data_IF_450101831242
#
_entry.id   IF_450101831242
#
_cell.length_a   1.000
_cell.length_b   1.000
_cell.length_c   1.000
_cell.angle_alpha   90.00
_cell.angle_beta   90.00
_cell.angle_gamma   90.00
#
_symmetry.space_group_name_H-M   'P 1'
#
loop_
_entity.id
_entity.type
_entity.pdbx_description
1 polymer ?
#
# COMPACT_ATOMS: atom_id res chain seq x y z
N UNK A 1 4.46 -20.75 20.10
CA UNK A 1 4.72 -21.42 18.77
C UNK A 1 3.99 -22.20 18.59
N UNK A 2 2.60 -21.78 17.20
CA UNK A 2 1.79 -22.79 16.88
C UNK A 2 2.00 -23.86 15.72
N UNK A 3 1.99 -25.26 16.46
CA UNK A 3 2.37 -26.39 15.96
C UNK A 3 1.60 -27.01 14.96
N UNK A 4 1.91 -26.66 13.46
CA UNK A 4 0.50 -26.90 12.76
C UNK A 4 1.08 -28.30 12.12
N UNK A 5 0.49 -29.17 12.41
CA UNK A 5 0.28 -30.83 12.93
C UNK A 5 -0.38 -31.08 10.96
N UNK A 6 0.33 -31.90 10.24
CA UNK A 6 -0.25 -31.54 8.57
C UNK A 6 -0.11 -33.53 8.96
N UNK A 7 -1.04 -34.13 8.37
CA UNK A 7 -0.81 -35.61 8.32
C UNK A 7 -0.19 -35.65 6.76
N UNK A 8 0.90 -36.02 7.03
CA UNK A 8 2.40 -35.83 5.98
C UNK A 8 2.33 -37.16 5.01
N UNK A 9 1.53 -38.05 5.24
CA UNK A 9 1.19 -39.42 4.88
C UNK A 9 1.48 -39.65 3.43
N UNK A 10 0.68 -38.64 3.18
CA UNK A 10 0.24 -38.42 1.42
C UNK A 10 1.04 -37.55 0.86
N UNK A 11 2.25 -36.34 0.88
CA UNK A 11 3.14 -35.75 0.46
C UNK A 11 4.23 -36.54 1.05
N UNK A 12 4.20 -37.70 1.75
CA UNK A 12 5.70 -38.83 1.89
C UNK A 12 5.36 -39.88 0.86
N UNK A 13 4.29 -40.37 0.71
CA UNK A 13 3.81 -41.46 -0.47
C UNK A 13 4.33 -40.81 -1.80
N UNK A 14 3.70 -39.40 -2.04
CA UNK A 14 3.75 -38.72 -3.32
C UNK A 14 5.37 -38.52 -3.31
N UNK A 15 6.43 -38.24 -2.09
CA UNK A 15 7.47 -38.15 -2.56
C UNK A 15 8.16 -39.34 -2.90
N UNK A 16 7.81 -40.75 -2.34
CA UNK A 16 8.66 -41.45 -2.31
C UNK A 16 8.15 -42.17 -4.25
N UNK A 17 7.12 -41.88 -4.43
CA UNK A 17 6.67 -41.99 -6.00
C UNK A 17 7.33 -41.35 -6.98
N UNK A 18 7.53 -40.03 -6.43
CA UNK A 18 8.77 -39.05 -7.40
C UNK A 18 9.60 -39.59 -7.57
N UNK A 19 10.54 -39.83 -6.25
CA UNK A 19 11.46 -40.33 -6.76
C UNK A 19 12.32 -41.57 -7.77
N UNK A 20 10.81 -42.23 -7.79
CA UNK A 20 11.10 -43.53 -8.38
C UNK A 20 10.83 -43.91 -9.58
N UNK A 21 10.16 -42.49 -10.24
CA UNK A 21 9.73 -42.25 -11.83
C UNK A 21 11.10 -41.77 -12.32
N UNK A 22 11.31 -40.30 -12.59
CA UNK A 22 12.52 -39.67 -13.45
C UNK A 22 13.04 -38.66 -12.40
N UNK A 23 14.35 -38.45 -12.50
CA UNK A 23 15.41 -37.64 -11.26
C UNK A 23 14.78 -35.96 -11.43
N UNK A 24 13.64 -36.02 -12.45
CA UNK A 24 13.46 -34.10 -12.59
C UNK A 24 11.69 -34.35 -11.88
N UNK A 25 11.41 -35.56 -11.27
CA UNK A 25 10.40 -35.44 -11.23
C UNK A 25 9.40 -34.55 -9.77
N UNK A 26 10.46 -35.19 -8.74
CA UNK A 26 10.08 -34.64 -7.73
C UNK A 26 10.66 -33.45 -7.28
N UNK A 27 11.77 -32.50 -8.39
CA UNK A 27 12.16 -31.23 -8.15
C UNK A 27 11.33 -30.49 -8.79
N UNK A 28 10.72 -31.18 -10.19
CA UNK A 28 9.61 -29.72 -10.70
C UNK A 28 8.32 -29.59 -10.43
N UNK A 29 7.58 -31.47 -9.08
CA UNK A 29 6.60 -30.90 -8.45
C UNK A 29 6.96 -29.68 -7.37
N UNK A 30 8.07 -29.76 -6.48
CA UNK A 30 8.38 -28.94 -5.48
C UNK A 30 8.11 -27.50 -5.76
N UNK A 31 9.10 -27.25 -7.69
CA UNK A 31 9.42 -26.30 -7.85
C UNK A 31 8.11 -25.56 -8.12
N UNK A 32 7.12 -26.25 -8.62
CA UNK A 32 5.51 -25.34 -9.33
C UNK A 32 5.12 -25.52 -8.02
N UNK A 33 4.92 -26.06 -6.78
CA UNK A 33 3.97 -26.05 -5.83
C UNK A 33 4.34 -24.82 -5.06
N UNK A 34 5.90 -24.60 -5.14
CA UNK A 34 6.45 -23.16 -4.47
C UNK A 34 6.16 -22.27 -5.55
N UNK A 35 5.96 -22.13 -6.34
CA UNK A 35 5.28 -21.04 -7.11
C UNK A 35 3.62 -20.96 -7.48
N UNK A 36 3.35 -21.84 -7.07
CA UNK A 36 1.85 -21.59 -6.96
C UNK A 36 1.47 -20.95 -5.73
N UNK A 37 2.64 -21.42 -4.62
CA UNK A 37 1.83 -20.54 -3.11
C UNK A 37 2.10 -19.43 -3.16
N UNK A 38 3.53 -19.14 -4.36
CA UNK A 38 3.70 -17.18 -4.02
C UNK A 38 2.91 -16.14 -4.52
N UNK A 39 2.48 -17.39 -6.09
CA UNK A 39 0.94 -16.74 -6.98
C UNK A 39 -0.24 -16.98 -6.14
N UNK A 40 -0.35 -17.62 -5.01
CA UNK A 40 -1.45 -17.53 -3.85
C UNK A 40 -1.90 -16.41 -2.90
N UNK A 41 -0.08 -16.12 -2.60
CA UNK A 41 -0.13 -15.19 -2.15
C UNK A 41 -0.52 -13.45 -2.66
N UNK A 42 0.24 -13.28 -3.73
CA UNK A 42 -0.32 -12.53 -4.66
C UNK A 42 -1.29 -12.17 -5.09
N UNK A 43 -2.31 -13.45 -5.92
CA UNK A 43 -3.90 -13.16 -6.73
C UNK A 43 -4.73 -13.49 -4.98
N UNK A 44 -4.75 -13.84 -4.00
CA UNK A 44 -5.47 -14.32 -2.97
C UNK A 44 -5.15 -13.95 -1.71
N UNK A 45 -4.25 -14.13 -0.97
CA UNK A 45 -3.97 -13.76 0.35
C UNK A 45 -4.19 -12.73 0.80
N UNK A 46 -2.63 -12.70 0.26
CA UNK A 46 -2.27 -10.94 0.43
C UNK A 46 -3.37 -9.97 0.12
N UNK A 47 -4.45 -9.80 -1.37
CA UNK A 47 -4.85 -9.05 -1.08
C UNK A 47 -6.04 -8.64 0.00
N UNK A 48 -6.72 -10.15 0.01
CA UNK A 48 -7.56 -10.30 1.55
C UNK A 48 -6.79 -9.36 2.20
N UNK A 49 -5.78 -9.95 3.57
CA UNK A 49 -5.03 -9.93 4.06
C UNK A 49 -5.02 -8.24 4.24
N UNK A 50 -4.31 -7.67 3.14
CA UNK A 50 -4.19 -6.12 3.29
C UNK A 50 -5.86 -5.22 2.90
N UNK A 51 -7.05 -5.87 2.99
CA UNK A 51 -8.61 -5.19 3.00
C UNK A 51 -8.63 -5.41 4.47
N UNK A 52 -7.85 -6.16 5.52
CA UNK A 52 -8.60 -5.81 6.76
C UNK A 52 -7.08 -5.13 7.18
N UNK A 53 -6.02 -4.66 7.20
CA UNK A 53 -5.17 -3.96 7.19
C UNK A 53 -5.47 -2.39 6.86
N UNK A 54 -6.25 -2.11 5.91
CA UNK A 54 -5.57 -0.67 5.17
C UNK A 54 -7.28 -0.16 4.31
N UNK A 55 -7.64 0.86 4.09
CA UNK A 55 -8.43 1.37 3.60
C UNK A 55 -7.92 1.35 1.94
N UNK A 56 -8.76 0.46 1.30
CA UNK A 56 -8.84 0.24 0.00
C UNK A 56 -8.84 1.77 -1.43
N UNK A 57 -8.07 2.19 -1.44
CA UNK A 57 -8.35 3.59 -2.39
C UNK A 57 -8.28 3.36 -3.73
N UNK A 58 -7.09 2.11 -3.72
CA UNK A 58 -6.75 1.85 -5.61
C UNK A 58 -6.82 0.27 -5.53
N UNK A 59 -8.17 0.13 -6.29
CA UNK A 59 -8.15 -1.22 -6.60
C UNK A 59 -7.26 -1.38 -7.12
N UNK A 60 -6.56 -2.87 -6.48
CA UNK A 60 -5.43 -3.79 -7.41
C UNK A 60 -4.28 -3.06 -7.14
N UNK A 61 -4.23 -2.34 -6.04
CA UNK A 61 -2.70 -1.48 -6.07
C UNK A 61 -1.93 -2.74 -5.42
N UNK A 62 -2.27 -3.77 -4.53
CA UNK A 62 -1.22 -4.67 -3.93
C UNK A 62 -0.62 -5.42 -5.31
N UNK A 63 -1.48 -6.13 -5.65
CA UNK A 63 -1.55 -6.94 -7.27
C UNK A 63 -0.65 -6.26 -7.92
N UNK A 64 -0.77 -4.87 -8.45
CA UNK A 64 -0.30 -4.33 -9.42
C UNK A 64 1.44 -3.92 -8.52
N UNK A 65 1.47 -4.11 -7.71
CA UNK A 65 3.02 -3.83 -7.15
C UNK A 65 3.78 -4.43 -6.71
N UNK A 66 3.32 -5.66 -6.73
CA UNK A 66 3.86 -6.96 -6.49
C UNK A 66 4.31 -7.83 -7.48
N UNK A 67 5.63 -8.47 -7.34
CA UNK A 67 5.90 -9.71 -7.94
C UNK A 67 6.40 -11.18 -7.23
N UNK A 68 6.32 -11.79 -8.44
CA UNK A 68 6.64 -13.24 -7.70
C UNK A 68 7.95 -14.01 -8.52
N UNK A 69 9.09 -14.26 -7.78
CA UNK A 69 10.51 -14.28 -7.95
C UNK A 69 10.16 -15.97 -8.00
N UNK A 70 9.88 -16.87 -9.45
CA UNK A 70 9.57 -17.91 -8.99
C UNK A 70 11.07 -18.72 -9.30
N UNK A 71 11.19 -20.19 -8.04
CA UNK A 71 11.71 -21.01 -7.77
C UNK A 71 12.39 -21.30 -9.43
N UNK A 72 13.55 -21.51 -9.33
CA UNK A 72 14.34 -22.33 -10.41
C UNK A 72 15.21 -23.45 -9.98
N UNK A 73 15.82 -24.43 -11.08
CA UNK A 73 17.04 -24.92 -10.73
C UNK A 73 16.49 -26.64 -10.30
N UNK A 74 16.84 -27.42 -9.90
CA UNK A 74 16.92 -28.65 -9.25
C UNK A 74 16.84 -29.12 -7.97
N UNK A 75 18.15 -28.39 -7.84
CA UNK A 75 18.53 -28.49 -6.36
C UNK A 75 17.37 -28.05 -5.36
N UNK A 76 16.76 -29.10 -4.39
CA UNK A 76 15.60 -29.31 -3.58
C UNK A 76 16.16 -28.10 -2.06
N UNK A 77 16.98 -28.40 -1.47
CA UNK A 77 17.20 -27.54 -0.52
C UNK A 77 18.09 -26.07 -0.37
N UNK A 78 17.69 -25.34 -1.85
CA UNK A 78 18.35 -24.14 -1.94
C UNK A 78 17.06 -23.88 -3.08
N UNK A 79 15.95 -24.40 -3.14
CA UNK A 79 14.72 -24.27 -3.91
C UNK A 79 13.93 -23.31 -3.49
N UNK A 80 13.59 -22.24 -3.45
CA UNK A 80 12.79 -20.88 -3.21
C UNK A 80 11.90 -20.47 -4.28
N UNK A 81 10.49 -19.64 -3.80
CA UNK A 81 10.38 -19.25 -4.62
C UNK A 81 9.66 -17.45 -3.16
N UNK A 82 9.96 -16.28 -3.97
CA UNK A 82 9.95 -15.31 -3.40
C UNK A 82 8.88 -14.09 -3.68
N UNK A 83 8.09 -13.93 -2.85
CA UNK A 83 6.51 -12.40 -3.79
C UNK A 83 7.01 -11.39 -2.60
N UNK A 84 7.54 -10.10 -3.65
CA UNK A 84 7.67 -9.37 -2.99
C UNK A 84 7.31 -7.75 -3.43
N UNK A 85 7.31 -6.66 -3.21
CA UNK A 85 6.87 -5.23 -3.96
C UNK A 85 8.10 -4.74 -4.93
N UNK A 86 7.64 -4.10 -6.11
CA UNK A 86 8.09 -3.70 -7.20
C UNK A 86 8.97 -2.14 -6.53
N UNK A 87 9.63 -1.98 -6.78
CA UNK A 87 10.74 -0.84 -6.55
C UNK A 87 11.39 -0.50 -5.14
N UNK A 88 11.30 -1.65 -4.24
CA UNK A 88 11.96 -1.55 -2.83
C UNK A 88 11.61 0.06 -2.40
N UNK A 89 12.72 0.49 -2.04
CA UNK A 89 12.74 1.80 -0.74
C UNK A 89 12.86 2.92 -2.11
N UNK A 90 13.59 2.62 -3.30
CA UNK A 90 12.96 4.06 -4.52
C UNK A 90 11.47 4.51 -4.90
N UNK A 91 10.51 3.56 -4.45
CA UNK A 91 9.13 3.72 -4.23
C UNK A 91 8.85 4.22 -2.94
N UNK A 92 8.34 5.20 -2.53
CA UNK A 92 7.63 5.80 -1.41
C UNK A 92 6.77 4.81 -1.12
N UNK A 93 5.96 4.44 -1.96
CA UNK A 93 4.58 3.66 -1.50
C UNK A 93 5.01 2.28 -0.47
N UNK A 94 5.98 1.87 -1.63
CA UNK A 94 6.22 0.55 -0.77
C UNK A 94 7.34 0.72 0.24
N UNK A 95 8.55 1.64 0.19
CA UNK A 95 8.47 1.93 1.39
C UNK A 95 8.22 2.14 3.14
N UNK A 96 6.73 3.23 2.61
CA UNK A 96 5.98 3.35 3.15
C UNK A 96 4.90 1.99 4.15
N UNK A 97 5.41 1.32 2.60
CA UNK A 97 4.30 -0.14 3.34
C UNK A 97 5.35 -1.18 4.40
N UNK A 98 6.57 -0.59 4.01
CA UNK A 98 7.50 -1.64 4.79
C UNK A 98 7.59 -1.14 6.11
N UNK A 99 7.20 0.22 6.19
CA UNK A 99 7.32 0.61 7.89
C UNK A 99 5.52 0.13 8.49
N UNK A 100 5.05 0.15 7.59
CA UNK A 100 3.68 -0.49 7.78
C UNK A 100 3.53 -1.84 8.33
N UNK A 101 4.08 -2.29 7.87
CA UNK A 101 4.26 -3.71 8.01
C UNK A 101 4.55 -4.13 9.61
N UNK A 102 6.20 -3.28 9.73
CA UNK A 102 6.74 -4.05 11.08
C UNK A 102 6.99 -2.58 11.69
N UNK A 103 6.05 -1.80 11.79
CA UNK A 103 6.04 -0.48 12.52
C UNK A 103 6.84 0.53 12.24
N UNK A 104 7.33 1.95 13.00
CA UNK A 104 7.87 2.48 12.77
C UNK A 104 7.45 4.04 12.39
N UNK A 105 8.47 4.94 11.96
CA UNK A 105 8.16 6.28 11.40
C UNK A 105 8.22 6.47 10.22
N UNK A 106 7.43 7.21 9.49
CA UNK A 106 7.23 7.69 7.89
C UNK A 106 7.09 8.91 7.73
N UNK A 107 8.21 9.44 7.25
CA UNK A 107 9.04 10.75 7.28
C UNK A 107 8.30 11.46 6.09
N UNK A 108 8.73 12.15 5.66
CA UNK A 108 8.06 13.23 4.58
C UNK A 108 6.46 13.32 4.44
N UNK A 109 6.09 13.75 5.48
CA UNK A 109 4.44 13.51 5.73
C UNK A 109 3.82 15.15 6.07
N UNK A 110 4.58 16.17 5.45
CA UNK A 110 4.38 17.55 5.69
C UNK A 110 2.94 18.09 5.50
N UNK A 111 2.56 17.39 4.30
CA UNK A 111 0.78 17.69 3.74
C UNK A 111 0.20 16.09 4.13
N UNK A 112 -0.59 16.25 5.27
CA UNK A 112 -1.70 15.43 5.14
C UNK A 112 -2.87 15.39 4.34
N UNK A 113 -3.38 14.94 3.37
CA UNK A 113 -5.05 15.41 2.92
C UNK A 113 -6.03 15.00 3.80
N UNK A 114 -6.77 16.17 3.70
CA UNK A 114 -8.28 16.12 4.45
C UNK A 114 -9.20 15.52 3.73
N UNK A 115 -10.17 14.99 4.33
CA UNK A 115 -11.36 14.28 4.19
C UNK A 115 -12.54 15.18 2.86
N UNK A 116 -12.24 16.56 3.28
CA UNK A 116 -12.64 17.48 2.24
C UNK A 116 -11.80 17.19 0.64
N UNK A 117 -10.86 17.53 0.53
CA UNK A 117 -9.76 17.19 -0.48
C UNK A 117 -9.97 16.24 -1.56
N UNK A 118 -11.10 14.98 -1.09
CA UNK A 118 -11.24 13.59 -1.58
C UNK A 118 -12.57 13.45 -2.08
N UNK A 119 -12.66 12.53 -2.87
CA UNK A 119 -13.87 12.58 -3.85
C UNK A 119 -14.43 11.60 -3.32
N UNK A 120 -15.78 12.68 -3.13
CA UNK A 120 -17.24 12.53 -2.55
C UNK A 120 -17.10 13.08 -0.84
N UNK A 121 -15.98 13.47 -0.57
CA UNK A 121 -15.24 13.83 0.59
C UNK A 121 -15.53 12.87 1.88
N UNK A 122 -14.81 11.63 0.55
CA UNK A 122 -14.55 10.75 2.23
C UNK A 122 -13.07 9.91 2.29
N UNK A 123 -13.10 9.49 3.25
CA UNK A 123 -11.46 9.28 3.83
C UNK A 123 -11.24 7.64 2.94
N UNK A 124 -12.25 7.14 2.64
CA UNK A 124 -12.18 5.92 1.65
C UNK A 124 -11.87 6.14 0.22
N UNK A 125 -12.26 7.58 0.07
CA UNK A 125 -11.92 8.05 -1.20
C UNK A 125 -10.09 8.27 -1.85
N UNK A 126 -9.82 8.08 -3.21
CA UNK A 126 -8.82 8.41 -3.21
C UNK A 126 -8.91 10.59 -3.55
N UNK A 127 -7.50 10.96 -3.29
CA UNK A 127 -7.45 12.73 -3.52
C UNK A 127 -8.14 13.10 -4.71
N UNK A 128 -8.50 14.08 -5.14
CA UNK A 128 -9.40 14.56 -6.26
C UNK A 128 -8.18 14.82 -7.39
N UNK A 129 -7.69 14.63 -8.32
CA UNK A 129 -6.97 14.88 -9.46
C UNK A 129 -6.76 16.45 -8.96
N UNK A 130 -7.39 17.66 -9.21
CA UNK A 130 -6.93 18.67 -9.17
C UNK A 130 -6.46 18.72 -8.00
N UNK A 131 -6.77 18.18 -6.33
CA UNK A 131 -5.83 18.35 -5.54
C UNK A 131 -5.08 17.44 -5.14
N UNK A 132 -4.73 16.67 -6.04
CA UNK A 132 -3.22 16.41 -5.75
C UNK A 132 -2.17 17.18 -5.20
N UNK A 133 -1.08 16.78 -4.72
CA UNK A 133 0.61 18.20 -4.27
C UNK A 133 0.73 18.00 -5.75
N UNK A 134 0.97 17.30 -6.75
CA UNK A 134 1.59 17.24 -7.57
C UNK A 134 0.91 18.11 -9.12
N UNK A 135 -0.16 18.28 -8.35
CA UNK A 135 -1.29 19.01 -9.70
C UNK A 135 -1.30 20.51 -8.60
N UNK A 136 -1.42 20.63 -7.81
CA UNK A 136 -1.07 22.16 -6.97
C UNK A 136 0.44 22.73 -7.30
N UNK A 137 -0.14 24.45 -7.98
CA UNK A 137 1.02 25.15 -8.11
C UNK A 137 1.12 26.48 -7.32
N UNK A 138 2.02 27.11 -6.86
CA UNK A 138 1.96 28.39 -5.84
C UNK A 138 1.04 28.45 -4.85
N UNK A 139 1.22 27.64 -3.76
CA UNK A 139 0.62 28.02 -2.34
C UNK A 139 1.18 29.50 -2.12
N UNK A 140 0.16 30.22 -1.66
CA UNK A 140 0.38 31.32 -1.26
C UNK A 140 0.50 31.11 0.06
N UNK A 141 1.47 31.70 1.14
CA UNK A 141 1.39 31.55 2.38
C UNK A 141 1.02 33.15 3.02
N UNK A 142 -0.39 32.86 3.21
CA UNK A 142 -0.77 34.47 4.14
C UNK A 142 0.06 35.07 5.24
N UNK A 143 0.85 34.16 5.76
CA UNK A 143 2.30 34.40 6.82
C UNK A 143 2.86 36.08 6.13
N UNK A 144 3.07 35.60 4.44
CA UNK A 144 3.91 36.66 4.07
C UNK A 144 3.09 37.98 3.21
N UNK A 145 2.23 37.89 3.66
CA UNK A 145 0.92 38.62 2.89
C UNK A 145 1.11 39.61 3.95
N UNK A 146 0.98 41.27 3.72
CA UNK A 146 0.96 42.51 4.46
C UNK A 146 -0.19 42.58 5.35
N UNK A 147 -0.54 42.64 6.66
CA UNK A 147 -1.62 43.18 6.98
C UNK A 147 -1.41 43.12 8.78
N UNK A 148 -2.38 43.70 9.26
CA UNK A 148 -2.44 44.14 10.76
C UNK A 148 -2.50 43.15 11.22
N UNK A 149 -3.67 41.91 10.99
CA UNK A 149 -3.76 40.76 11.67
C UNK A 149 -4.13 39.64 11.15
N UNK A 150 -3.93 38.37 11.70
CA UNK A 150 -3.68 36.62 10.70
C UNK A 150 -5.31 37.02 10.06
N UNK A 151 -6.11 37.60 10.41
CA UNK A 151 -7.10 37.20 9.72
C UNK A 151 -7.22 38.33 8.28
N UNK A 152 -6.88 39.72 8.46
CA UNK A 152 -6.41 40.16 7.01
C UNK A 152 -5.22 40.11 6.26
N UNK A 153 -4.36 39.51 6.69
CA UNK A 153 -3.36 38.60 5.84
C UNK A 153 -3.73 37.82 4.67
N UNK A 154 -4.88 36.99 5.73
CA UNK A 154 -5.57 35.77 5.28
C UNK A 154 -5.99 36.06 4.35
N UNK A 155 -7.14 37.15 4.12
CA UNK A 155 -7.82 37.68 3.10
C UNK A 155 -7.18 37.99 2.08
N UNK A 156 -6.05 39.07 2.22
CA UNK A 156 -5.16 39.15 1.19
C UNK A 156 -4.22 38.21 0.47
N UNK A 157 -4.11 37.33 0.90
CA UNK A 157 -3.51 36.49 0.22
C UNK A 157 -4.72 35.32 -0.60
N UNK A 158 -5.99 35.36 0.04
CA UNK A 158 -6.77 34.65 -0.56
C UNK A 158 -7.21 35.71 -2.13
N UNK A 159 -7.57 36.93 -1.93
CA UNK A 159 -7.49 37.33 -3.30
C UNK A 159 -6.61 37.84 -4.03
N UNK A 160 -5.33 37.43 -3.56
CA UNK A 160 -3.82 37.78 -4.51
C UNK A 160 -3.66 36.31 -4.86
N UNK A 161 -4.35 35.06 -4.60
CA UNK A 161 -4.18 33.53 -4.98
C UNK A 161 -5.43 33.75 -6.12
N UNK A 162 -6.70 34.22 -5.85
CA UNK A 162 -7.35 34.42 -6.63
C UNK A 162 -8.62 33.08 -6.65
N UNK A 163 -9.78 33.37 -7.70
CA UNK A 163 -10.56 31.99 -7.47
C UNK A 163 -9.89 30.51 -8.17
N UNK A 164 -9.79 29.67 -7.67
CA UNK A 164 -8.80 28.23 -7.96
C UNK A 164 -7.75 28.23 -7.17
N UNK A 165 -6.89 29.56 -6.75
CA UNK A 165 -5.81 29.35 -5.88
C UNK A 165 -5.77 28.76 -4.61
N UNK A 166 -4.45 28.89 -4.32
CA UNK A 166 -3.96 27.42 -2.75
C UNK A 166 -3.75 28.67 -1.62
N UNK A 167 -3.98 28.83 -0.67
CA UNK A 167 -3.50 29.63 0.08
C UNK A 167 -3.28 28.60 1.73
N UNK A 168 -1.87 28.95 1.80
CA UNK A 168 -1.58 28.57 3.56
C UNK A 168 -1.60 29.32 4.53
N UNK A 169 -2.85 28.89 5.44
CA UNK A 169 -3.06 29.40 6.52
C UNK A 169 -3.10 29.00 7.80
N UNK A 170 -2.72 29.72 8.86
CA UNK A 170 -3.31 29.11 10.47
C UNK A 170 -4.53 29.11 10.33
N UNK A 171 -5.49 28.16 11.33
CA UNK A 171 -6.99 28.16 11.59
C UNK A 171 -6.83 26.91 12.65
N UNK A 172 -7.02 27.81 13.86
CA UNK A 172 -7.45 27.20 15.33
C UNK A 172 -5.99 26.92 15.45
N UNK A 173 -5.26 27.17 15.54
CA UNK A 173 -2.91 26.91 15.79
C UNK A 173 -3.03 25.29 14.86
N UNK A 174 -3.80 25.04 13.47
CA UNK A 174 -3.13 24.19 12.59
C UNK A 174 -2.92 25.41 11.14
N UNK A 175 -1.76 24.87 10.81
CA UNK A 175 -1.50 25.18 9.27
C UNK A 175 -2.57 24.39 8.37
N UNK A 176 -3.44 24.93 7.69
CA UNK A 176 -4.60 24.58 6.36
C UNK A 176 -3.88 24.80 5.53
N UNK A 177 -3.96 23.87 4.24
CA UNK A 177 -4.05 24.06 2.84
C UNK A 177 -5.06 24.26 2.07
N UNK A 178 -5.77 25.99 1.75
CA UNK A 178 -6.92 26.12 1.70
C UNK A 178 -7.11 26.28 -0.11
N UNK A 179 -8.53 25.78 -1.01
CA UNK A 179 -8.55 26.38 -1.85
C UNK A 179 -9.66 27.32 -1.77
N UNK A 180 -9.61 28.26 -2.61
CA UNK A 180 -10.55 29.43 -2.52
C UNK A 180 -11.79 29.17 -3.88
N UNK A 181 -12.69 28.39 -4.11
CA UNK A 181 -13.66 28.16 -4.40
C UNK A 181 -14.37 29.27 -4.93
N UNK A 182 -14.57 30.63 -4.40
CA UNK A 182 -15.38 32.15 -4.92
C UNK A 182 -15.17 32.53 -3.90
N UNK A 183 -15.38 34.07 -4.49
CA UNK A 183 -14.80 35.51 -3.77
C UNK A 183 -16.15 36.26 -4.55
N UNK A 184 -16.74 36.33 -3.16
CA UNK A 184 -18.30 36.49 -3.01
C UNK A 184 -18.31 38.26 -2.15
N UNK A 185 -18.20 39.39 -2.55
CA UNK A 185 -18.47 40.66 -2.12
C UNK A 185 -17.21 40.78 -1.53
N UNK A 186 -17.74 42.21 -0.47
CA UNK A 186 -16.11 42.67 0.43
C UNK A 186 -16.56 42.19 2.17
N UNK A 187 -15.49 41.95 2.49
CA UNK A 187 -15.91 41.08 3.95
C UNK A 187 -14.72 39.84 4.30
N UNK A 188 -15.25 39.08 5.52
CA UNK A 188 -14.19 38.44 5.55
C UNK A 188 -15.44 36.50 5.20
N UNK A 189 -16.40 36.84 5.41
CA UNK A 189 -17.76 36.07 4.85
C UNK A 189 -17.46 36.07 3.44
N UNK A 190 -16.98 36.24 2.53
CA UNK A 190 -16.21 36.84 1.04
C UNK A 190 -15.91 35.24 0.88
N UNK A 191 -15.91 34.35 1.35
CA UNK A 191 -15.00 33.56 0.37
C UNK A 191 -15.26 31.87 0.99
N UNK A 192 -15.44 31.26 -0.16
CA UNK A 192 -16.46 30.29 -0.29
C UNK A 192 -14.91 29.45 -0.41
N UNK A 193 -14.49 28.45 0.61
CA UNK A 193 -12.96 27.78 0.42
C UNK A 193 -13.14 26.40 0.60
N UNK A 194 -12.26 25.60 0.63
CA UNK A 194 -12.24 24.44 0.62
C UNK A 194 -10.92 23.94 1.57
N UNK A 195 -10.95 23.66 2.83
CA UNK A 195 -9.53 22.57 2.98
C UNK A 195 -9.09 21.37 2.50
N UNK A 196 -8.03 21.41 2.13
CA UNK A 196 -7.67 20.14 1.18
C UNK A 196 -6.70 19.09 2.03
N UNK A 197 -5.17 20.16 3.06
CA UNK A 197 -4.31 19.47 3.39
C UNK A 197 -4.35 20.40 4.80
N UNK A 198 -3.98 19.38 6.13
CA UNK A 198 -3.33 19.74 7.08
C UNK A 198 -1.44 20.10 6.88
N UNK A 199 -1.02 20.90 7.09
CA UNK A 199 0.52 21.33 7.11
C UNK A 199 1.19 21.20 8.45
N UNK A 200 2.34 20.89 8.20
CA UNK A 200 3.44 20.78 9.24
C UNK A 200 4.88 20.49 8.90
N UNK A 201 5.74 21.42 8.46
CA UNK A 201 7.08 21.64 8.13
C UNK A 201 7.60 19.76 8.81
N UNK A 202 8.27 19.31 8.33
CA UNK A 202 9.20 18.10 8.45
C UNK A 202 7.58 16.85 8.95
N UNK A 203 7.37 16.93 8.93
CA UNK A 203 5.62 16.38 9.72
C UNK A 203 5.98 14.55 9.81
N UNK A 204 6.46 13.68 10.67
CA UNK A 204 6.24 12.52 10.79
C UNK A 204 5.45 11.73 11.29
N UNK A 205 4.44 10.39 10.56
CA UNK A 205 3.86 9.81 11.54
C UNK A 205 4.17 8.50 11.88
N UNK A 206 4.10 8.36 12.93
CA UNK A 206 4.50 6.99 13.64
C UNK A 206 3.22 5.86 13.54
N UNK A 207 3.82 4.76 13.54
CA UNK A 207 3.01 3.48 13.73
C UNK A 207 3.65 2.76 14.62
N UNK A 208 2.03 2.84 15.24
CA UNK A 208 2.44 1.95 16.69
C UNK A 208 2.11 0.68 16.61
N UNK A 209 1.39 0.77 15.76
CA UNK A 209 0.72 -0.76 14.96
C UNK A 209 1.61 -1.38 13.94
N UNK A 210 2.37 -2.39 13.80
CA UNK A 210 2.42 -3.45 12.91
C UNK A 210 1.23 -4.08 12.32
N UNK A 211 0.98 -3.78 11.05
CA UNK A 211 0.20 -4.69 10.57
C UNK A 211 0.34 -6.04 9.93
N UNK A 212 1.59 -6.07 9.84
CA UNK A 212 1.89 -7.68 9.71
C UNK A 212 0.85 -8.59 8.74
N UNK A 213 0.50 -7.78 7.67
CA UNK A 213 -0.29 -8.50 7.05
C UNK A 213 -0.02 -9.23 6.01
N UNK A 214 1.92 -9.12 5.29
CA UNK A 214 2.28 -10.03 4.31
C UNK A 214 2.87 -11.21 5.06
N UNK A 215 3.09 -11.35 6.83
CA UNK A 215 3.88 -12.48 7.86
C UNK A 215 1.75 -13.07 7.47
N UNK A 216 0.71 -12.92 8.14
CA UNK A 216 -0.45 -13.33 7.91
C UNK A 216 -1.03 -14.18 6.71
N UNK A 217 -0.60 -13.17 4.96
CA UNK A 217 -1.06 -13.71 3.78
C UNK A 217 -0.02 -15.32 3.60
N UNK A 218 1.39 -14.94 4.18
CA UNK A 218 2.25 -15.85 3.19
C UNK A 218 2.00 -17.17 4.74
N UNK A 219 1.82 -16.85 5.95
CA UNK A 219 1.29 -18.11 6.61
C UNK A 219 0.27 -18.61 6.29
N UNK A 220 -0.84 -17.88 5.54
CA UNK A 220 -2.26 -18.14 4.84
C UNK A 220 -2.34 -19.33 3.68
N UNK A 221 -1.54 -19.15 3.08
CA UNK A 221 -0.93 -19.54 1.66
C UNK A 221 0.03 -20.86 1.96
N UNK A 222 0.99 -20.40 2.96
CA UNK A 222 1.94 -21.95 3.16
C UNK A 222 0.95 -22.61 3.88
N UNK A 223 0.07 -23.01 4.76
CA UNK A 223 -1.10 -23.99 4.75
C UNK A 223 -2.02 -24.55 3.63
N UNK A 224 -1.69 -24.46 2.50
CA UNK A 224 -2.01 -25.02 1.15
C UNK A 224 -0.85 -25.27 0.30
N UNK A 225 0.62 -25.56 0.84
CA UNK A 225 1.36 -25.83 0.23
C UNK A 225 1.61 -27.24 -0.35
N UNK A 226 0.90 -28.35 0.98
CA UNK A 226 0.78 -29.62 0.85
C UNK A 226 -0.04 -29.71 -0.43
N UNK A 227 -1.13 -29.36 -0.20
CA UNK A 227 -2.28 -29.34 -1.40
C UNK A 227 -1.87 -29.18 -2.81
N UNK A 228 -0.93 -27.68 -2.96
CA UNK A 228 -0.12 -27.95 -4.17
C UNK A 228 0.88 -28.81 -4.43
N UNK A 229 1.41 -29.62 -3.29
CA UNK A 229 2.09 -30.61 -3.96
C UNK A 229 1.40 -31.63 -4.48
N UNK A 230 0.71 -32.52 -3.22
CA UNK A 230 -0.37 -33.62 -4.21
C UNK A 230 -0.68 -33.22 -5.60
N UNK A 231 -1.35 -32.10 -5.87
CA UNK A 231 -1.55 -31.50 -7.23
C UNK A 231 -0.90 -31.84 -8.37
N UNK A 232 0.10 -31.10 -8.11
CA UNK A 232 1.56 -31.04 -9.10
C UNK A 232 1.61 -32.85 -8.60
N UNK A 233 2.13 -33.18 -8.18
CA UNK A 233 2.62 -34.95 -8.33
C UNK A 233 1.46 -35.66 -8.53
N UNK A 234 0.38 -35.64 -8.63
CA UNK A 234 -0.69 -36.20 -9.55
C UNK A 234 -0.10 -35.87 -10.87
N UNK A 235 -0.40 -34.55 -10.92
CA UNK A 235 -0.03 -34.55 -12.61
C UNK A 235 1.15 -35.06 -13.32
N UNK A 236 2.54 -34.97 -12.48
CA UNK A 236 3.72 -35.69 -13.04
C UNK A 236 3.52 -37.00 -13.28
N UNK A 237 2.52 -37.45 -12.01
CA UNK A 237 2.84 -39.14 -12.18
C UNK A 237 1.67 -39.82 -13.21
N UNK A 238 1.12 -39.11 -13.67
CA UNK A 238 0.23 -39.10 -14.74
C UNK A 238 0.87 -38.49 -16.06
N UNK A 239 1.45 -38.15 -15.73
CA UNK A 239 1.96 -37.51 -17.41
C UNK A 239 3.31 -38.50 -17.61
N UNK A 240 3.97 -39.17 -16.11
CA UNK A 240 4.88 -40.20 -16.46
C UNK A 240 4.45 -42.22 -17.00
N UNK A 241 3.16 -42.26 -16.93
CA UNK A 241 2.18 -43.29 -16.95
C UNK A 241 1.73 -42.72 -18.88
#
# INVERSE_FOLDING_TARGET
MAKININTDAAVKFTNTLEKLGRSDLPVAVRTSLNSTAFDVKKKSMPLAARFAFEERKKNFFKATSRVDMAKGFKLSSMKATMGFLGGESNQAVANLAKQERGGSIGGRSFIPMTTSRVGKSSSKPVRKQNRLSDIRNIVDARNSKGRNKRQKFVKAAIHAGVGGIVLAEYKGKKIVWRVNAIKGRGLNRFKLTALYSYEKGRSVNISKATNFMQIASNQSARKMESFFIIEAKKRIQKAK
#
